data_IF_766159658952
#
_entry.id   IF_766159658952
#
_cell.length_a   1.000
_cell.length_b   1.000
_cell.length_c   1.000
_cell.angle_alpha   90.00
_cell.angle_beta   90.00
_cell.angle_gamma   90.00
#
_symmetry.space_group_name_H-M   'P 1'
#
loop_
_entity.id
_entity.type
_entity.pdbx_description
1 polymer ?
#
# COMPACT_ATOMS: atom_id res chain seq x y z
N UNK A 1 0.70 -2.80 20.37
CA UNK A 1 -0.26 -3.39 20.71
C UNK A 1 -0.46 -3.72 19.09
N UNK A 2 -1.14 -5.19 19.19
CA UNK A 2 -1.59 -5.53 18.00
C UNK A 2 -2.61 -5.50 17.73
N UNK A 3 -2.84 -5.23 15.98
CA UNK A 3 -4.02 -4.85 15.96
C UNK A 3 -4.77 -6.18 15.70
N UNK A 4 -6.10 -6.21 16.23
CA UNK A 4 -7.21 -7.15 16.26
C UNK A 4 -7.31 -7.62 14.33
N UNK A 5 -7.97 -9.29 14.06
CA UNK A 5 -7.84 -9.51 13.07
C UNK A 5 -9.16 -8.91 12.61
N UNK A 6 -10.21 -8.55 13.24
CA UNK A 6 -11.45 -8.64 12.44
C UNK A 6 -11.12 -6.76 12.22
N UNK A 7 -10.34 -5.97 12.99
CA UNK A 7 -9.57 -4.64 12.07
C UNK A 7 -9.48 -4.74 10.97
N UNK A 8 -8.00 -5.67 10.84
CA UNK A 8 -7.42 -6.05 9.44
C UNK A 8 -8.39 -6.36 8.41
N UNK A 9 -8.92 -7.16 8.79
CA UNK A 9 -10.28 -7.81 7.60
C UNK A 9 -11.02 -6.87 7.12
N UNK A 10 -11.58 -5.45 7.91
CA UNK A 10 -11.98 -4.78 7.71
C UNK A 10 -11.04 -3.68 6.62
N UNK A 11 -10.39 -3.44 7.13
CA UNK A 11 -9.35 -2.70 5.88
C UNK A 11 -9.25 -3.64 5.01
N UNK A 12 -8.42 -4.22 5.01
CA UNK A 12 -8.90 -5.41 3.58
C UNK A 12 -9.42 -5.43 2.47
N UNK A 13 -11.06 -5.65 3.34
CA UNK A 13 -12.05 -5.18 2.69
C UNK A 13 -12.20 -3.24 2.11
N UNK A 14 -11.92 -2.65 3.15
CA UNK A 14 -12.06 -1.14 2.39
C UNK A 14 -11.23 -1.44 1.04
N UNK A 15 -10.00 -1.57 1.33
CA UNK A 15 -8.81 -1.85 -0.11
C UNK A 15 -9.40 -2.19 -1.09
N UNK A 16 -10.19 -3.57 -0.76
CA UNK A 16 -10.98 -4.10 -2.02
C UNK A 16 -12.14 -3.48 -2.87
N UNK A 17 -12.44 -2.61 -1.89
CA UNK A 17 -13.88 -2.08 -2.48
C UNK A 17 -13.90 -1.98 -3.48
N UNK A 18 -15.05 -1.73 -4.61
CA UNK A 18 -16.02 -1.27 -5.82
C UNK A 18 -15.97 0.21 -5.46
N UNK A 19 -16.24 0.75 -4.24
CA UNK A 19 -16.33 2.38 -3.78
C UNK A 19 -14.71 3.08 -4.06
N UNK A 20 -14.23 3.81 -4.44
CA UNK A 20 -13.15 4.61 -4.34
C UNK A 20 -13.45 5.06 -3.37
N UNK A 21 -13.94 6.17 -2.89
CA UNK A 21 -13.72 6.98 -1.30
C UNK A 21 -13.49 5.45 -0.20
N UNK A 22 -13.92 4.39 -0.63
CA UNK A 22 -13.85 2.94 0.52
C UNK A 22 -12.31 2.83 0.31
N UNK A 23 -12.19 2.62 -1.22
CA UNK A 23 -10.36 2.18 -1.36
C UNK A 23 -9.64 3.44 -0.39
N UNK A 24 -9.57 4.70 -0.96
CA UNK A 24 -9.02 5.36 -0.71
C UNK A 24 -8.86 5.60 0.94
N UNK A 25 -9.89 5.98 1.94
CA UNK A 25 -9.78 5.23 3.20
C UNK A 25 -9.20 4.68 3.83
N UNK A 26 -9.64 3.36 3.62
CA UNK A 26 -8.65 2.20 3.87
C UNK A 26 -7.23 2.74 3.83
N UNK A 27 -6.96 3.16 2.73
CA UNK A 27 -5.64 3.16 2.42
C UNK A 27 -4.88 4.13 3.30
N UNK A 28 -5.82 5.25 3.69
CA UNK A 28 -5.45 6.34 4.91
C UNK A 28 -5.31 5.85 5.87
N UNK A 29 -6.34 5.03 6.43
CA UNK A 29 -6.08 4.31 7.93
C UNK A 29 -4.92 3.43 8.22
N UNK A 30 -4.04 2.78 7.17
CA UNK A 30 -3.52 1.68 6.70
C UNK A 30 -2.20 2.49 7.22
N UNK A 31 -1.89 3.67 6.75
CA UNK A 31 -1.09 4.60 7.21
C UNK A 31 -1.30 4.80 8.23
N UNK A 32 -2.22 5.55 9.23
CA UNK A 32 -2.41 5.91 10.61
C UNK A 32 -2.12 4.41 11.35
N UNK A 33 -2.42 3.08 11.40
CA UNK A 33 -2.43 1.98 12.18
C UNK A 33 -1.34 1.02 11.47
N UNK A 34 -0.53 1.32 10.70
CA UNK A 34 0.79 0.37 10.08
C UNK A 34 1.48 0.11 11.85
N UNK A 35 1.94 0.94 12.26
CA UNK A 35 2.69 0.60 13.80
C UNK A 35 2.03 -0.62 14.71
N UNK A 36 0.92 -1.40 14.48
CA UNK A 36 0.15 -1.60 14.99
C UNK A 36 -0.02 -3.35 14.32
N UNK A 37 0.94 -3.38 13.61
CA UNK A 37 1.23 -4.11 12.67
C UNK A 37 1.86 -5.59 13.05
N UNK A 38 1.71 -6.95 13.48
CA UNK A 38 2.41 -8.19 13.25
C UNK A 38 3.23 -8.32 11.88
N UNK A 39 3.96 -9.31 11.99
CA UNK A 39 4.94 -9.72 10.67
C UNK A 39 3.94 -10.04 9.49
N UNK A 40 2.94 -10.74 10.03
CA UNK A 40 2.48 -11.39 9.18
C UNK A 40 1.37 -10.60 8.34
N UNK A 41 0.95 -9.54 9.62
CA UNK A 41 -0.41 -8.24 8.92
C UNK A 41 0.63 -7.72 8.00
N UNK A 42 1.74 -7.55 8.23
CA UNK A 42 2.61 -6.55 7.07
C UNK A 42 2.64 -7.62 6.01
N UNK A 43 3.04 -8.44 5.81
CA UNK A 43 3.32 -9.34 4.79
C UNK A 43 2.05 -9.27 3.56
N UNK A 44 0.64 -9.63 4.64
CA UNK A 44 -0.21 -9.28 3.96
C UNK A 44 -0.95 -8.21 3.44
N UNK A 45 -0.63 -7.11 4.17
CA UNK A 45 -1.16 -5.83 4.04
C UNK A 45 -0.28 -4.91 2.90
N UNK A 46 1.07 -5.34 2.92
CA UNK A 46 1.98 -5.09 1.80
C UNK A 46 1.80 -5.96 0.61
N UNK A 47 1.64 -6.82 0.68
CA UNK A 47 1.25 -7.41 -0.23
C UNK A 47 -0.31 -7.10 -1.26
N UNK A 48 -1.52 -7.21 -0.78
CA UNK A 48 -2.49 -6.35 -1.01
C UNK A 48 -2.48 -5.14 -1.84
N UNK A 49 -2.09 -4.29 -0.97
CA UNK A 49 -1.30 -2.81 -1.42
C UNK A 49 -0.67 -2.75 -3.00
N UNK A 50 0.05 -3.54 -2.51
CA UNK A 50 1.19 -3.14 -4.56
C UNK A 50 0.19 -3.81 -5.14
N UNK A 51 -0.86 -5.31 -4.97
CA UNK A 51 -1.87 -5.75 -6.23
C UNK A 51 -2.81 -4.87 -6.41
N UNK A 52 -2.84 -3.80 -5.15
CA UNK A 52 -4.20 -2.83 -5.95
C UNK A 52 -3.21 -1.75 -6.65
N UNK A 53 -2.25 -0.97 -6.05
CA UNK A 53 -1.57 0.07 -6.55
C UNK A 53 -1.52 -0.40 -8.12
N UNK A 54 -0.95 -1.53 -8.59
CA UNK A 54 -0.47 -2.41 -10.02
C UNK A 54 -1.96 -2.30 -11.14
N UNK A 55 -3.08 -1.95 -10.30
CA UNK A 55 -4.23 -2.25 -11.51
C UNK A 55 -5.40 -0.72 -10.69
N UNK A 56 -4.71 0.14 -9.87
CA UNK A 56 -5.66 1.18 -9.75
C UNK A 56 -5.66 2.20 -10.58
N UNK A 57 -6.84 2.73 -10.97
CA UNK A 57 -7.02 3.86 -11.88
C UNK A 57 -7.51 4.74 -11.66
N UNK A 58 -7.62 5.20 -10.53
CA UNK A 58 -7.94 6.36 -9.52
C UNK A 58 -6.79 7.06 -8.81
N UNK A 59 -6.19 8.23 -9.33
CA UNK A 59 -5.39 8.76 -9.07
C UNK A 59 -5.30 9.00 -7.58
N UNK A 60 -6.13 9.50 -6.85
CA UNK A 60 -6.65 9.64 -5.43
C UNK A 60 -6.47 8.85 -4.95
N UNK A 61 -7.05 6.97 -5.50
CA UNK A 61 -6.50 6.15 -4.66
C UNK A 61 -5.33 5.58 -4.65
N UNK A 62 -4.68 5.70 -5.83
CA UNK A 62 -3.26 5.22 -6.34
C UNK A 62 -2.23 5.47 -5.08
N UNK A 63 -2.45 7.50 -5.02
CA UNK A 63 -1.71 7.85 -4.17
C UNK A 63 -1.73 7.78 -3.09
N UNK A 64 -2.69 7.51 -2.09
CA UNK A 64 -3.09 7.09 -0.75
C UNK A 64 -2.24 5.68 -0.85
N UNK A 65 -2.72 4.39 -1.58
CA UNK A 65 -1.79 3.09 -1.78
C UNK A 65 -0.89 3.22 -1.63
N UNK A 66 0.13 4.04 -2.42
CA UNK A 66 1.83 4.47 -2.42
C UNK A 66 2.02 4.80 -1.32
N UNK A 67 1.64 5.83 -0.86
CA UNK A 67 1.63 6.46 0.42
C UNK A 67 2.04 5.74 2.03
N UNK A 68 0.57 4.89 1.68
CA UNK A 68 0.41 3.59 2.57
C UNK A 68 1.98 2.45 2.35
N UNK A 69 2.08 2.33 1.10
CA UNK A 69 3.20 1.41 1.55
C UNK A 69 4.18 2.07 1.61
N UNK A 70 4.84 3.39 1.35
CA UNK A 70 6.01 3.73 2.20
C UNK A 70 6.56 4.25 3.52
N UNK A 71 4.50 4.32 3.90
CA UNK A 71 4.71 4.15 5.63
C UNK A 71 5.00 2.59 6.13
N UNK A 72 4.52 1.50 5.53
CA UNK A 72 5.12 0.64 5.60
C UNK A 72 6.96 0.24 5.51
N UNK A 73 7.46 0.79 4.59
CA UNK A 73 8.62 0.30 4.18
C UNK A 73 9.66 1.55 5.33
N UNK A 74 9.13 2.83 6.04
CA UNK A 74 9.73 3.22 6.96
C UNK A 74 10.13 2.44 8.18
N UNK A 75 8.97 1.42 8.58
CA UNK A 75 8.98 0.94 9.68
C UNK A 75 9.11 -0.21 9.60
N UNK A 76 8.79 -1.11 8.55
CA UNK A 76 8.82 -2.71 8.51
C UNK A 76 9.94 -3.16 7.06
N UNK A 77 10.92 -3.93 7.18
CA UNK A 77 11.89 -5.00 6.46
C UNK A 77 10.17 -5.40 5.12
N UNK A 78 10.06 -4.91 4.04
CA UNK A 78 9.07 -5.64 3.29
C UNK A 78 9.82 -6.54 2.76
N UNK A 79 9.22 -7.75 2.53
CA UNK A 79 9.50 -9.25 1.45
C UNK A 79 10.01 -8.18 -0.17
N UNK A 80 11.18 -8.49 -0.74
CA UNK A 80 11.44 -8.19 -2.09
C UNK A 80 10.93 -8.62 -3.11
N UNK A 81 9.58 -9.89 -2.64
CA UNK A 81 8.81 -9.98 -3.70
C UNK A 81 7.79 -8.58 -4.08
N UNK A 82 7.15 -7.93 -2.78
CA UNK A 82 6.43 -6.39 -2.52
C UNK A 82 6.96 -6.05 -4.05
N UNK A 83 8.49 -5.81 -3.89
CA UNK A 83 9.31 -4.81 -4.83
C UNK A 83 9.06 -5.12 -6.61
N UNK A 84 9.07 -6.38 -6.20
CA UNK A 84 9.14 -7.00 -7.94
C UNK A 84 7.76 -6.79 -8.45
N UNK A 85 6.53 -6.66 -7.45
CA UNK A 85 5.37 -6.55 -7.89
C UNK A 85 5.12 -4.88 -8.44
N UNK A 86 5.95 -3.96 -7.44
CA UNK A 86 5.52 -2.45 -7.94
C UNK A 86 6.32 -2.44 -9.12
N UNK A 87 7.51 -3.05 -9.03
CA UNK A 87 8.07 -2.67 -11.01
C UNK A 87 6.53 -2.86 -11.83
N UNK A 88 5.70 -3.69 -11.80
CA UNK A 88 5.02 -3.74 -12.48
C UNK A 88 3.73 -2.75 -12.90
N UNK A 89 3.71 -1.61 -12.01
CA UNK A 89 2.80 -0.37 -12.56
C UNK A 89 3.31 0.41 -13.58
N UNK A 90 4.41 0.26 -13.76
CA UNK A 90 5.39 0.74 -15.27
C UNK A 90 5.51 2.01 -14.80
N UNK A 91 6.18 3.17 -13.79
CA UNK A 91 6.81 4.22 -13.93
C UNK A 91 6.27 5.13 -15.05
N UNK A 92 6.44 5.02 -16.21
CA UNK A 92 6.19 6.21 -17.83
C UNK A 92 4.53 5.81 -17.46
N UNK A 93 3.69 5.33 -16.86
CA UNK A 93 2.41 5.28 -17.05
C UNK A 93 1.44 6.32 -15.48
N UNK A 94 2.40 6.41 -14.31
CA UNK A 94 2.28 7.25 -13.58
C UNK A 94 2.12 8.68 -13.56
N UNK A 95 0.73 9.23 -13.32
CA UNK A 95 0.87 10.94 -12.62
C UNK A 95 2.32 11.51 -12.61
N UNK A 96 2.92 12.23 -12.69
CA UNK A 96 3.95 12.86 -12.56
C UNK A 96 3.52 13.26 -11.06
N UNK A 97 2.64 13.73 -10.56
CA UNK A 97 2.21 13.84 -9.27
C UNK A 97 2.87 12.60 -8.18
N UNK A 98 2.84 11.42 -8.78
CA UNK A 98 3.15 10.08 -8.30
C UNK A 98 4.17 9.66 -8.09
N UNK A 99 4.90 10.49 -9.11
CA UNK A 99 6.23 9.29 -9.35
C UNK A 99 6.85 9.56 -8.39
N UNK A 100 6.83 11.05 -7.51
CA UNK A 100 7.68 10.91 -6.40
C UNK A 100 7.81 9.80 -5.00
N UNK A 101 6.35 9.58 -4.96
CA UNK A 101 6.00 8.18 -4.08
C UNK A 101 6.60 6.42 -4.71
N UNK A 102 6.75 6.38 -5.66
CA UNK A 102 6.97 5.61 -6.29
C UNK A 102 8.70 5.56 -6.30
N UNK A 103 9.31 5.96 -7.20
CA UNK A 103 10.83 6.62 -7.20
C UNK A 103 11.36 5.92 -5.20
N UNK A 104 10.72 6.62 -4.34
CA UNK A 104 11.19 6.38 -2.90
C UNK A 104 11.11 5.12 -2.29
N UNK A 105 10.03 4.53 -2.63
CA UNK A 105 9.92 3.11 -2.61
C UNK A 105 10.61 2.42 -3.62
N UNK A 106 11.23 2.09 -4.70
CA UNK A 106 12.02 1.58 -5.35
C UNK A 106 13.35 1.97 -4.90
N UNK A 107 13.63 3.04 -4.29
CA UNK A 107 15.14 3.18 -3.43
C UNK A 107 15.27 2.47 -2.39
N UNK A 108 14.09 2.02 -1.68
CA UNK A 108 14.14 1.30 -0.23
C UNK A 108 14.77 -0.75 -0.62
N UNK A 109 14.21 -0.60 -1.91
CA UNK A 109 14.73 -2.04 -2.46
C UNK A 109 16.16 -2.27 -1.89
N UNK A 110 16.98 -1.39 -2.48
CA UNK A 110 18.62 -1.72 -2.47
C UNK A 110 19.37 -1.97 -1.13
#
# INVERSE_FOLDING_TARGET
MTMPSAALLEQLRGLTSHDKPARRLAADVVTDVHGGFDGTDVLIVSYVLVSLAAEEADEDCLEAQLNALGAMTERHDLPRATFDRLETIGRNSLPRSLLQYYDDLMEQRR
#
